data_IF_776556258334
#
_entry.id   IF_776556258334
#
_cell.length_a   1.000
_cell.length_b   1.000
_cell.length_c   1.000
_cell.angle_alpha   90.00
_cell.angle_beta   90.00
_cell.angle_gamma   90.00
#
_symmetry.space_group_name_H-M   'P 1'
#
loop_
_entity.id
_entity.type
_entity.pdbx_description
1 polymer ?
#
# COMPACT_ATOMS: atom_id res chain seq x y z
N UNK A 1 0.63 12.56 14.76
CA UNK A 1 1.15 12.16 13.80
C UNK A 1 0.42 10.60 13.46
N UNK A 2 -0.71 10.14 12.57
CA UNK A 2 -1.10 9.08 12.70
C UNK A 2 -0.03 7.83 11.49
N UNK A 3 -0.59 6.93 11.58
CA UNK A 3 0.20 6.11 10.62
C UNK A 3 0.37 6.58 9.25
N UNK A 4 -1.03 6.81 8.60
CA UNK A 4 -1.03 7.29 7.37
C UNK A 4 -0.56 8.40 6.97
N UNK A 5 -0.37 9.18 8.08
CA UNK A 5 0.26 10.72 7.61
C UNK A 5 1.94 10.14 7.55
N UNK A 6 2.05 9.82 8.12
CA UNK A 6 3.43 9.03 8.44
C UNK A 6 3.74 8.56 7.15
N UNK A 7 2.71 7.00 6.84
CA UNK A 7 3.23 6.94 5.17
C UNK A 7 2.90 7.89 3.57
N UNK A 8 2.31 8.46 4.22
CA UNK A 8 2.56 9.74 3.13
C UNK A 8 3.40 10.28 3.61
N UNK A 9 4.25 10.67 4.15
CA UNK A 9 5.80 11.05 4.06
C UNK A 9 6.50 10.41 3.71
N UNK A 10 6.55 9.06 4.30
CA UNK A 10 7.74 8.62 3.39
C UNK A 10 7.65 8.14 1.89
N UNK A 11 6.09 8.27 1.45
CA UNK A 11 5.79 8.27 -0.47
C UNK A 11 6.34 9.41 -0.90
N UNK A 12 6.58 10.70 0.45
CA UNK A 12 6.87 12.25 -0.03
C UNK A 12 8.64 11.98 -0.48
N UNK A 13 9.22 11.42 0.64
CA UNK A 13 10.72 11.28 0.55
C UNK A 13 11.22 10.38 0.04
N UNK A 14 10.50 9.42 -0.48
CA UNK A 14 10.95 8.38 -1.63
C UNK A 14 10.60 9.18 -2.97
N UNK A 15 10.20 10.65 -2.88
CA UNK A 15 10.21 11.09 -4.42
C UNK A 15 8.95 10.75 -5.24
N UNK A 16 7.90 10.02 -4.35
CA UNK A 16 7.30 9.51 -5.74
C UNK A 16 6.09 10.50 -6.29
N UNK A 17 5.58 10.56 -7.10
CA UNK A 17 4.68 11.41 -8.04
C UNK A 17 3.91 12.04 -7.03
N UNK A 18 3.38 12.81 -6.87
CA UNK A 18 1.76 13.71 -6.31
C UNK A 18 0.41 12.64 -6.08
N UNK A 19 0.29 12.41 -7.09
CA UNK A 19 -0.83 11.06 -7.30
C UNK A 19 -0.65 9.64 -6.13
N UNK A 20 0.84 9.41 -6.01
CA UNK A 20 1.13 8.76 -5.07
C UNK A 20 1.62 8.81 -3.66
N UNK A 21 1.05 10.01 -3.51
CA UNK A 21 1.63 10.56 -2.09
C UNK A 21 0.34 10.67 -0.97
N UNK A 22 -0.96 10.37 -1.83
CA UNK A 22 -2.46 10.03 -1.25
C UNK A 22 -2.47 9.33 -0.37
N UNK A 23 -3.97 9.02 0.33
CA UNK A 23 -4.48 8.20 1.45
C UNK A 23 -4.66 6.42 0.89
N UNK A 24 -4.94 6.78 -0.58
CA UNK A 24 -4.49 5.23 -1.08
C UNK A 24 -3.81 4.55 -1.28
N UNK A 25 -2.49 5.32 -1.24
CA UNK A 25 -1.02 5.30 -1.82
C UNK A 25 -0.41 4.24 -0.35
N UNK A 26 -0.79 5.86 0.86
CA UNK A 26 -0.36 5.08 1.61
C UNK A 26 -0.87 3.94 2.56
N UNK A 27 -2.46 4.04 2.40
CA UNK A 27 -2.90 2.89 3.05
C UNK A 27 -2.12 1.58 2.02
N UNK A 28 -2.39 1.72 0.76
CA UNK A 28 -1.44 -0.10 -0.07
C UNK A 28 -0.55 -0.21 0.76
N UNK A 29 0.73 0.95 0.59
CA UNK A 29 1.94 0.47 1.50
C UNK A 29 1.64 0.24 2.72
N UNK A 30 0.94 0.16 3.62
CA UNK A 30 1.21 -0.12 5.11
C UNK A 30 -0.03 -1.70 5.32
N UNK A 31 -0.68 -2.00 3.80
CA UNK A 31 -1.13 -3.21 3.31
C UNK A 31 0.05 -4.19 3.33
N UNK A 32 0.86 -3.64 2.35
CA UNK A 32 2.04 -4.54 2.11
C UNK A 32 2.89 -5.07 2.83
N UNK A 33 2.87 -3.74 3.82
CA UNK A 33 3.91 -3.45 5.32
C UNK A 33 3.30 -4.47 6.36
N UNK A 34 1.94 -4.94 6.39
CA UNK A 34 1.25 -5.83 7.37
C UNK A 34 0.99 -4.75 8.51
N UNK A 35 1.00 -3.49 8.31
CA UNK A 35 0.90 -2.51 9.77
C UNK A 35 -0.78 -2.01 9.94
N UNK A 36 -0.58 -2.14 11.13
CA UNK A 36 -1.93 -1.37 11.66
C UNK A 36 -1.55 0.32 11.71
N UNK A 37 -2.35 0.67 12.61
CA UNK A 37 -2.52 1.83 13.60
C UNK A 37 -1.56 1.91 15.16
N UNK A 38 -1.63 0.69 15.61
CA UNK A 38 -0.82 -0.12 16.73
C UNK A 38 0.33 -0.50 16.37
N UNK A 39 0.90 -1.02 15.24
CA UNK A 39 1.94 -2.32 15.03
C UNK A 39 3.17 -0.66 14.40
N UNK A 40 4.31 -0.92 15.62
CA UNK A 40 5.11 -0.26 15.41
C UNK A 40 5.89 -0.72 13.68
N UNK A 41 6.56 0.05 13.04
CA UNK A 41 7.70 0.20 11.72
C UNK A 41 8.67 -0.52 11.77
N UNK A 42 9.10 -1.01 12.62
CA UNK A 42 10.11 -1.70 13.59
C UNK A 42 9.40 -3.20 12.99
N UNK A 43 8.54 -3.89 12.90
CA UNK A 43 7.82 -5.22 12.47
C UNK A 43 7.01 -5.12 11.18
N UNK A 44 7.49 -4.03 10.41
CA UNK A 44 7.16 -4.32 8.93
C UNK A 44 7.32 -5.95 8.21
N UNK A 45 6.20 -5.88 7.56
CA UNK A 45 6.83 -7.58 6.69
C UNK A 45 7.06 -7.10 5.47
N UNK A 46 7.29 -8.44 4.69
CA UNK A 46 7.41 -8.19 3.47
C UNK A 46 6.22 -9.48 3.03
N UNK A 47 5.04 -8.82 2.31
CA UNK A 47 3.51 -9.85 2.47
C UNK A 47 3.37 -9.82 1.02
N UNK A 48 3.45 -10.56 0.16
CA UNK A 48 2.87 -11.44 -1.05
C UNK A 48 1.26 -10.84 -1.18
N UNK A 49 0.60 -9.90 -1.20
CA UNK A 49 -0.85 -9.82 -1.52
C UNK A 49 -1.47 -9.31 -2.47
N UNK A 50 -2.27 -9.82 -2.99
CA UNK A 50 -3.31 -9.63 -3.77
C UNK A 50 -4.35 -8.79 -3.49
N UNK A 51 -4.53 -8.31 -4.56
CA UNK A 51 -5.46 -6.69 -4.37
C UNK A 51 -6.31 -6.27 -3.79
N UNK A 52 -7.41 -7.50 -4.02
CA UNK A 52 -8.95 -7.57 -3.43
C UNK A 52 -8.13 -8.53 -2.02
N UNK A 53 -8.19 -9.64 -2.18
CA UNK A 53 -8.43 -10.69 -1.04
C UNK A 53 -6.96 -10.31 0.24
N UNK A 54 -6.15 -9.11 -0.39
CA UNK A 54 -5.04 -8.86 0.88
C UNK A 54 -5.21 -7.57 0.84
N UNK A 55 -4.69 -6.63 -0.07
CA UNK A 55 -4.77 -4.95 0.03
C UNK A 55 -6.49 -4.47 0.72
N UNK A 56 -7.15 -4.50 -0.30
CA UNK A 56 -8.36 -4.01 -0.30
C UNK A 56 -8.96 -4.96 1.28
N UNK A 57 -9.03 -5.50 1.75
CA UNK A 57 -9.46 -6.35 3.02
C UNK A 57 -8.75 -5.80 4.02
N UNK A 58 -7.15 -5.64 4.39
CA UNK A 58 -6.78 -5.14 4.97
C UNK A 58 -6.53 -3.63 5.30
N UNK A 59 -7.10 -2.93 4.45
CA UNK A 59 -7.43 -1.99 4.65
C UNK A 59 -8.89 -1.79 4.99
N UNK A 60 -9.82 -2.22 4.38
CA UNK A 60 -11.18 -2.76 5.71
C UNK A 60 -10.95 -3.11 6.94
N UNK A 61 -10.21 -4.18 7.52
CA UNK A 61 -10.73 -4.24 8.70
C UNK A 61 -9.07 -3.64 9.17
N UNK A 62 -8.24 -3.15 8.95
CA UNK A 62 -7.21 -2.26 10.05
C UNK A 62 -7.68 -0.63 10.25
N UNK A 63 -8.06 0.03 8.71
CA UNK A 63 -8.44 1.21 9.08
C UNK A 63 -9.88 1.45 8.76
N UNK A 64 -10.41 0.36 8.80
CA UNK A 64 -12.08 0.52 8.69
C UNK A 64 -12.68 0.94 6.80
N UNK A 65 -11.77 1.20 5.84
CA UNK A 65 -11.97 1.83 4.53
C UNK A 65 -12.13 0.99 3.30
N UNK A 66 -13.58 0.64 3.14
CA UNK A 66 -14.59 -0.23 2.70
C UNK A 66 -14.60 0.46 1.93
N UNK A 67 -13.61 0.38 0.33
CA UNK A 67 -13.80 0.66 -1.07
C UNK A 67 -14.59 -0.30 -1.89
N UNK A 68 -15.11 0.38 -2.72
CA UNK A 68 -16.13 -0.67 -3.98
C UNK A 68 -14.95 -1.07 -4.91
N UNK A 69 -15.72 -2.19 -5.28
CA UNK A 69 -15.03 -3.37 -6.24
C UNK A 69 -13.79 -2.44 -7.85
N UNK A 70 -14.82 -1.59 -7.92
CA UNK A 70 -13.84 -0.49 -8.75
C UNK A 70 -12.58 0.44 -8.57
N UNK A 71 -12.44 0.19 -7.09
CA UNK A 71 -11.43 1.00 -6.69
C UNK A 71 -9.83 -0.49 -6.77
N UNK A 72 -10.32 -1.32 -7.22
CA UNK A 72 -9.18 -2.65 -6.87
C UNK A 72 -8.34 -1.93 -8.54
N UNK A 73 -8.89 -1.41 -9.80
CA UNK A 73 -8.21 -0.57 -10.66
C UNK A 73 -7.89 0.49 -10.31
N UNK A 74 -7.70 1.15 -9.57
CA UNK A 74 -7.15 2.19 -9.17
C UNK A 74 -6.41 2.19 -8.43
N UNK A 75 -6.11 0.87 -7.65
CA UNK A 75 -5.20 0.22 -6.84
C UNK A 75 -3.81 -0.63 -7.56
N UNK A 76 -4.45 -0.87 -8.77
CA UNK A 76 -3.28 -1.71 -9.98
C UNK A 76 -2.65 -0.96 -10.46
N UNK A 77 -3.61 0.13 -11.23
CA UNK A 77 -2.71 0.91 -11.86
C UNK A 77 -2.24 2.20 -11.41
N UNK A 78 -2.86 2.76 -10.46
CA UNK A 78 -2.67 4.21 -10.22
C UNK A 78 -1.65 4.29 -8.94
N UNK A 79 -1.78 3.22 -7.98
CA UNK A 79 -0.66 2.65 -7.40
C UNK A 79 0.25 2.12 -7.76
N UNK A 80 0.07 0.71 -7.47
CA UNK A 80 0.99 -0.51 -6.96
C UNK A 80 1.67 -0.29 -8.83
N UNK A 81 1.09 -0.28 -9.97
CA UNK A 81 1.84 -0.20 -11.22
C UNK A 81 3.24 1.57 -10.66
N UNK A 82 3.31 2.46 -10.37
CA UNK A 82 4.32 3.44 -10.04
C UNK A 82 5.26 2.99 -9.25
N UNK A 83 4.57 2.05 -8.01
CA UNK A 83 5.25 1.76 -7.08
C UNK A 83 6.34 0.06 -7.47
N UNK A 84 5.94 -0.49 -8.45
CA UNK A 84 6.78 -1.19 -9.32
C UNK A 84 7.85 -0.17 -10.41
N UNK A 85 7.67 0.37 -10.81
CA UNK A 85 8.68 1.76 -11.57
C UNK A 85 9.27 2.09 -11.04
N UNK A 86 8.68 2.39 -9.32
CA UNK A 86 9.57 2.93 -8.08
C UNK A 86 10.30 2.22 -7.29
N UNK A 87 10.66 0.57 -7.72
CA UNK A 87 11.40 -0.03 -6.80
C UNK A 87 10.79 -0.71 -5.83
N UNK A 88 9.69 0.11 -5.15
CA UNK A 88 9.18 -0.30 -3.52
C UNK A 88 8.80 -0.95 -3.84
N UNK A 89 7.86 -1.80 -4.67
CA UNK A 89 7.01 -3.41 -4.58
C UNK A 89 7.92 -4.14 -5.55
N UNK A 90 7.84 -5.19 -5.77
CA UNK A 90 7.61 -6.55 -6.63
C UNK A 90 6.44 -7.12 -7.33
N UNK A 91 6.52 -7.05 -8.70
CA UNK A 91 5.35 -8.00 -8.72
C UNK A 91 5.59 -8.86 -9.14
N UNK A 92 4.61 -10.16 -8.34
CA UNK A 92 4.22 -11.41 -8.25
C UNK A 92 5.70 -12.39 -7.73
N UNK A 93 5.97 -11.78 -6.94
CA UNK A 93 7.19 -12.30 -6.03
C UNK A 93 7.72 -13.96 -5.88
N UNK A 94 6.30 -14.50 -5.90
CA UNK A 94 6.35 -16.14 -5.60
C UNK A 94 6.39 -16.77 -6.63
N UNK A 95 6.32 -16.04 -7.86
CA UNK A 95 6.47 -16.93 -9.40
C UNK A 95 7.86 -15.97 -9.94
N UNK A 96 9.18 -16.45 -9.72
CA UNK A 96 9.95 -15.62 -10.13
C UNK A 96 10.18 -16.35 -11.51
N UNK A 97 10.34 -15.57 -12.62
CA UNK A 97 10.97 -16.19 -13.99
C UNK A 97 12.30 -16.84 -13.38
#
# INVERSE_FOLDING_TARGET
MGKIEEAQEILRELELPLPQQNEISALTLLALCGLSEETPWANAQNGSLGVTKGIMAFIAKAYGRNYAPNTRETIRRQVLHQFIQARLVDYNPDIPD
#
